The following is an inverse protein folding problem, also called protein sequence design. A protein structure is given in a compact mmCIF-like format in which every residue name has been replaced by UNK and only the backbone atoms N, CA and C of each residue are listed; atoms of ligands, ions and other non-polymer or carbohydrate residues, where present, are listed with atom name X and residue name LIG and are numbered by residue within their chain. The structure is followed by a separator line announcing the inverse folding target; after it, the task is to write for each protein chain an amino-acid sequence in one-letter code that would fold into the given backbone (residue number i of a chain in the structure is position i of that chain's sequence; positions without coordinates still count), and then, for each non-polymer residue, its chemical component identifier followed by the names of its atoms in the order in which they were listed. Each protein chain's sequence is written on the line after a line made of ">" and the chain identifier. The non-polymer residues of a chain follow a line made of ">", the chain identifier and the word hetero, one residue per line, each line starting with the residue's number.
data_IF_672937626351
#
_entry.id   IF_672937626351
#
_cell.length_a   1.000
_cell.length_b   1.000
_cell.length_c   1.000
_cell.angle_alpha   90.00
_cell.angle_beta   90.00
_cell.angle_gamma   90.00
#
_symmetry.space_group_name_H-M   'P 1'
#
loop_
_entity.id
_entity.type
_entity.pdbx_description
1 polymer ?
#
# COMPACT_ATOMS: atom_id res chain seq x y z
N UNK A 1 32.12 3.79 -11.54
CA UNK A 1 31.41 2.47 -12.17
C UNK A 1 30.00 2.36 -11.19
N UNK A 2 28.52 2.73 -11.05
CA UNK A 2 27.79 2.10 -10.63
C UNK A 2 27.00 1.07 -11.39
N UNK A 3 27.07 0.04 -10.38
CA UNK A 3 26.23 -1.40 -11.65
C UNK A 3 24.93 -0.87 -11.01
N UNK A 4 24.53 -0.83 -12.21
CA UNK A 4 22.96 -1.14 -12.72
C UNK A 4 22.38 -2.40 -11.79
N UNK A 5 21.49 -2.33 -10.98
CA UNK A 5 20.84 -3.15 -10.11
C UNK A 5 19.64 -3.86 -10.87
N UNK A 6 19.76 -4.63 -11.58
CA UNK A 6 19.58 -5.65 -12.10
C UNK A 6 17.82 -6.16 -11.45
N UNK A 7 17.13 -6.06 -12.38
CA UNK A 7 15.81 -6.64 -11.45
C UNK A 7 15.97 -8.01 -10.92
N UNK A 8 16.40 -7.63 -9.06
CA UNK A 8 16.41 -9.11 -8.56
C UNK A 8 15.10 -9.43 -8.29
N UNK A 9 14.52 -10.46 -8.53
CA UNK A 9 13.73 -11.61 -8.20
C UNK A 9 13.46 -10.81 -6.41
N UNK A 10 12.26 -10.10 -6.02
CA UNK A 10 11.93 -10.28 -5.03
C UNK A 10 11.70 -11.44 -4.51
N UNK A 11 13.04 -11.48 -3.31
CA UNK A 11 13.22 -13.05 -2.86
C UNK A 11 12.49 -12.48 -1.72
N UNK A 12 11.49 -13.25 -1.48
CA UNK A 12 10.49 -13.50 -0.24
C UNK A 12 11.78 -13.48 0.86
N UNK A 13 11.89 -12.29 1.70
CA UNK A 13 12.90 -12.33 2.91
C UNK A 13 12.10 -13.44 3.65
N UNK A 14 13.01 -14.11 5.12
CA UNK A 14 12.33 -15.10 5.58
C UNK A 14 11.81 -14.10 6.81
N UNK A 15 10.09 -14.09 6.89
CA UNK A 15 9.15 -13.33 7.92
C UNK A 15 9.99 -13.86 9.44
N UNK A 16 10.21 -12.41 9.73
CA UNK A 16 10.65 -13.01 11.32
C UNK A 16 9.40 -12.86 12.37
N UNK A 17 9.36 -14.04 12.93
CA UNK A 17 7.95 -13.96 13.63
C UNK A 17 8.12 -13.11 15.36
N UNK A 18 8.95 -12.80 15.66
CA UNK A 18 9.76 -11.84 16.97
C UNK A 18 9.87 -12.99 17.71
N UNK A 19 10.37 -11.99 18.91
CA UNK A 19 10.71 -12.63 20.51
C UNK A 19 9.80 -12.02 21.05
N UNK A 20 9.79 -12.73 22.97
CA UNK A 20 8.63 -12.32 23.44
C UNK A 20 8.54 -10.77 23.73
N UNK A 21 9.96 -9.83 23.34
CA UNK A 21 9.71 -8.20 23.65
C UNK A 21 10.13 -7.49 21.91
N UNK A 22 10.44 -7.93 20.85
CA UNK A 22 10.26 -7.57 19.83
C UNK A 22 9.30 -7.98 18.46
N UNK A 23 8.66 -7.02 18.30
CA UNK A 23 7.93 -7.50 16.84
C UNK A 23 8.58 -7.71 15.70
N UNK A 24 8.20 -8.86 15.12
CA UNK A 24 9.25 -9.24 13.98
C UNK A 24 8.65 -7.76 12.83
N UNK A 25 8.90 -8.16 11.37
CA UNK A 25 8.63 -7.46 10.44
C UNK A 25 6.98 -7.25 10.37
N UNK A 26 6.38 -5.85 10.25
CA UNK A 26 5.63 -5.19 10.54
C UNK A 26 4.97 -4.63 9.12
N UNK A 27 3.98 -5.21 8.85
CA UNK A 27 3.56 -4.41 7.46
C UNK A 27 2.26 -3.43 7.45
N UNK A 28 2.53 -1.94 7.80
CA UNK A 28 1.89 -0.61 7.60
C UNK A 28 1.44 -0.74 6.14
N UNK A 29 -0.14 -1.08 6.09
CA UNK A 29 -1.11 -1.21 4.99
C UNK A 29 -1.76 0.61 4.79
N UNK A 30 -1.64 1.29 3.81
CA UNK A 30 -2.40 2.54 3.77
C UNK A 30 -3.26 2.54 2.28
N UNK A 31 -4.83 2.60 2.54
CA UNK A 31 -5.51 2.34 1.80
C UNK A 31 -6.41 3.78 1.44
N UNK A 32 -6.53 4.19 0.30
CA UNK A 32 -7.56 5.66 0.41
C UNK A 32 -7.84 5.54 -1.21
N UNK A 33 -8.87 6.55 -1.58
CA UNK A 33 -9.22 6.71 -2.52
C UNK A 33 -8.61 7.44 -3.47
N UNK A 34 -8.04 8.48 -2.79
CA UNK A 34 -7.30 9.81 -3.17
C UNK A 34 -5.48 9.16 -3.65
N UNK A 35 -5.03 9.07 -4.72
CA UNK A 35 -3.91 8.27 -5.42
C UNK A 35 -2.61 9.40 -4.61
N UNK A 36 -3.37 11.02 -4.27
CA UNK A 36 -1.83 12.24 -4.00
C UNK A 36 -1.82 11.36 -2.27
N UNK A 37 -2.92 11.28 -1.54
CA UNK A 37 -2.46 11.64 -0.11
C UNK A 37 -2.29 10.57 0.67
N UNK A 38 -2.22 8.93 -0.22
CA UNK A 38 -1.49 7.52 0.19
C UNK A 38 -0.23 7.68 0.13
N UNK A 39 0.24 8.35 -1.33
CA UNK A 39 1.57 8.61 -1.47
C UNK A 39 2.45 9.72 -0.74
N UNK A 40 1.83 10.90 -0.36
CA UNK A 40 1.78 11.63 0.86
C UNK A 40 2.08 10.83 2.01
N UNK A 41 1.50 10.32 2.34
CA UNK A 41 1.15 9.97 3.89
C UNK A 41 2.44 8.88 3.89
N UNK A 42 2.48 8.17 2.62
CA UNK A 42 3.60 6.56 2.56
C UNK A 42 4.95 7.21 3.41
N UNK A 43 5.22 8.33 2.05
CA UNK A 43 6.45 9.27 2.38
C UNK A 43 6.52 9.93 3.40
N UNK A 44 5.49 10.25 4.60
CA UNK A 44 5.35 10.68 5.97
C UNK A 44 6.19 9.35 6.76
N UNK A 45 5.09 8.68 7.38
CA UNK A 45 5.68 7.34 7.09
C UNK A 45 6.50 6.94 7.23
N UNK A 46 7.33 6.57 6.43
CA UNK A 46 8.90 6.26 5.50
C UNK A 46 10.10 7.05 6.42
N UNK A 47 9.70 8.84 6.30
CA UNK A 47 10.52 9.28 6.93
C UNK A 47 10.46 9.29 8.38
N UNK A 48 9.41 9.46 9.21
CA UNK A 48 9.27 8.91 10.22
C UNK A 48 9.81 7.90 10.99
N UNK A 49 9.68 6.62 10.33
CA UNK A 49 10.27 5.20 10.68
C UNK A 49 11.91 5.87 10.33
N UNK A 50 12.35 6.42 9.73
CA UNK A 50 14.09 6.86 9.69
C UNK A 50 14.52 7.76 10.93
N UNK A 51 14.01 8.58 11.12
CA UNK A 51 13.89 9.63 12.45
C UNK A 51 14.09 9.14 13.21
N UNK A 52 13.33 8.11 13.68
CA UNK A 52 12.62 6.91 14.24
C UNK A 52 13.84 5.76 15.15
N UNK A 53 14.90 6.16 13.60
CA UNK A 53 16.15 4.84 13.59
C UNK A 53 15.41 3.28 13.91
N UNK A 54 14.08 3.21 12.91
CA UNK A 54 13.78 1.86 12.60
C UNK A 54 14.20 1.71 11.64
N UNK A 55 14.18 0.60 10.80
CA UNK A 55 14.91 -0.07 9.55
C UNK A 55 13.53 -0.41 8.96
N UNK A 56 13.82 0.53 8.03
CA UNK A 56 12.45 -0.26 6.59
C UNK A 56 13.35 -1.00 5.74
N UNK A 57 12.18 -1.97 5.75
CA UNK A 57 12.74 -3.41 4.59
C UNK A 57 12.10 -2.78 3.61
N UNK A 58 10.79 -3.00 3.26
CA UNK A 58 10.82 -2.92 1.96
C UNK A 58 9.46 -1.75 1.19
N UNK A 59 9.39 -0.63 1.11
CA UNK A 59 7.77 0.15 0.68
C UNK A 59 7.79 -0.21 -0.87
N UNK A 60 6.16 -0.49 -1.18
CA UNK A 60 5.81 -1.03 -2.33
C UNK A 60 4.54 -0.74 -2.18
N UNK A 61 4.29 -0.41 -3.60
CA UNK A 61 2.69 -0.48 -4.11
C UNK A 61 1.72 -1.20 -4.23
N UNK A 62 0.76 -1.60 -4.37
CA UNK A 62 -0.49 -2.18 -4.69
C UNK A 62 -0.81 -2.30 -5.94
N UNK A 63 -1.45 -2.80 -6.70
CA UNK A 63 -2.27 -2.56 -7.92
C UNK A 63 -3.16 -2.19 -7.14
N UNK A 64 -3.49 -0.67 -8.32
CA UNK A 64 -5.20 -0.37 -7.89
C UNK A 64 -6.29 -1.14 -8.05
N UNK A 65 -6.95 -0.77 -7.63
CA UNK A 65 -8.31 -1.62 -7.58
C UNK A 65 -9.29 -0.61 -8.12
N UNK A 66 -10.35 -0.82 -9.09
CA UNK A 66 -11.03 0.33 -9.82
C UNK A 66 -12.68 -0.53 -9.40
N UNK A 67 -13.18 0.29 -8.95
CA UNK A 67 -14.94 -0.17 -8.69
C UNK A 67 -15.97 0.61 -9.31
N UNK A 68 -16.60 0.39 -10.05
CA UNK A 68 -18.08 0.20 -10.42
C UNK A 68 -19.00 0.52 -9.55
N UNK A 69 -19.38 1.72 -9.03
CA UNK A 69 -20.51 2.22 -8.15
C UNK A 69 -21.82 2.21 -9.10
N UNK A 70 -23.04 1.19 -8.39
CA UNK A 70 -24.27 1.21 -9.96
C UNK A 70 -25.59 2.17 -8.98
N UNK A 71 -26.04 2.30 -9.83
CA UNK A 71 -27.18 2.88 -8.98
C UNK A 71 -28.35 2.28 -9.81
N UNK A 72 -29.50 2.04 -8.27
CA UNK A 72 -30.52 1.60 -8.95
C UNK A 72 -31.19 2.98 -9.35
N UNK A 73 -31.83 2.97 -10.21
CA UNK A 73 -33.67 3.71 -10.71
C UNK A 73 -34.45 3.25 -9.96
N UNK A 74 -35.32 4.64 -9.46
CA UNK A 74 -35.98 4.73 -8.21
C UNK A 74 -37.56 4.00 -8.75
N UNK A 75 -37.74 3.90 -9.98
CA UNK A 75 -38.97 3.41 -10.53
C UNK A 75 -38.48 2.44 -11.41
N UNK A 76 -37.36 1.59 -11.72
CA UNK A 76 -36.66 0.86 -12.39
C UNK A 76 -36.02 -0.58 -11.85
N UNK A 77 -36.22 -1.81 -12.73
CA UNK A 77 -35.06 -2.29 -11.95
C UNK A 77 -33.66 -2.45 -12.59
N UNK A 78 -33.52 -1.27 -13.69
CA UNK A 78 -32.22 -1.31 -14.01
C UNK A 78 -30.87 -0.93 -13.56
N UNK A 79 -29.95 -1.18 -13.33
CA UNK A 79 -28.53 -1.10 -12.56
C UNK A 79 -28.38 0.02 -13.73
N UNK A 80 -27.78 1.35 -13.44
CA UNK A 80 -26.91 2.50 -14.29
C UNK A 80 -25.72 2.35 -13.17
N UNK A 81 -25.09 2.79 -14.37
CA UNK A 81 -23.59 3.44 -13.40
C UNK A 81 -23.15 4.52 -13.18
N UNK A 82 -22.82 4.77 -12.00
CA UNK A 82 -23.21 6.28 -11.01
C UNK A 82 -21.49 6.39 -11.08
N UNK A 83 -20.86 5.50 -10.48
CA UNK A 83 -19.68 6.43 -10.84
C UNK A 83 -18.49 5.19 -10.50
N UNK A 84 -17.20 5.65 -10.83
CA UNK A 84 -15.84 4.91 -10.79
C UNK A 84 -15.16 5.16 -10.29
N UNK A 85 -15.12 4.26 -8.60
CA UNK A 85 -13.88 5.04 -7.70
C UNK A 85 -12.47 3.95 -7.56
N UNK A 86 -11.42 4.68 -7.71
CA UNK A 86 -10.17 4.20 -7.85
C UNK A 86 -9.37 3.95 -6.14
N UNK A 87 -9.73 2.81 -5.53
CA UNK A 87 -8.42 2.29 -4.47
C UNK A 87 -7.05 2.17 -4.88
N UNK A 88 -6.35 3.51 -4.01
CA UNK A 88 -4.80 3.04 -4.23
C UNK A 88 -4.22 2.27 -2.73
N UNK A 89 -3.38 1.60 -2.80
CA UNK A 89 -2.89 1.18 -1.65
C UNK A 89 -1.55 1.24 -1.68
N UNK A 90 -0.56 1.50 -0.08
CA UNK A 90 0.56 1.46 -0.30
C UNK A 90 0.97 0.62 1.17
N UNK A 91 2.28 0.12 1.03
CA UNK A 91 2.96 -0.77 1.98
C UNK A 91 3.86 -0.17 2.43
N UNK A 92 4.36 -0.39 3.94
CA UNK A 92 5.74 0.28 4.24
C UNK A 92 5.65 -1.00 5.44
N UNK A 93 6.79 -1.79 5.53
CA UNK A 93 7.36 -2.89 5.65
C UNK A 93 8.50 -2.80 6.97
N UNK A 94 8.26 -2.45 8.02
CA UNK A 94 9.28 -2.00 9.09
C UNK A 94 9.52 -3.19 10.08
#
# INVERSE_FOLDING_TARGET
>A
QTPKKKKDKVQMKEINAGTEYEYGDVNIQMTSYDMCLVEHFAQYVHKLCNRLSIKVNESYAMPTKTNEVLFLEERGSKMQLDAVLTTHQRVVQV
#
